data_IF_016459744775
#
_entry.id   IF_016459744775
#
_cell.length_a   1.000
_cell.length_b   1.000
_cell.length_c   1.000
_cell.angle_alpha   90.00
_cell.angle_beta   90.00
_cell.angle_gamma   90.00
#
_symmetry.space_group_name_H-M   'P 1'
#
loop_
_entity.id
_entity.type
_entity.pdbx_description
1 polymer ?
#
# COMPACT_ATOMS: atom_id res chain seq x y z
N UNK A 1 -8.35 -4.87 -17.82
CA UNK A 1 -7.16 -3.60 -17.66
C UNK A 1 -6.49 -3.32 -16.23
N UNK A 2 -5.03 -3.95 -16.64
CA UNK A 2 -4.43 -4.47 -15.50
C UNK A 2 -3.43 -3.42 -15.28
N UNK A 3 -3.29 -2.62 -15.36
CA UNK A 3 -2.40 -1.44 -15.43
C UNK A 3 -2.05 -0.88 -13.76
N UNK A 4 -2.75 -1.00 -13.18
CA UNK A 4 -2.50 -0.57 -11.46
C UNK A 4 -1.35 -1.85 -10.83
N UNK A 5 -1.96 -2.66 -10.77
CA UNK A 5 -1.23 -3.85 -10.12
C UNK A 5 0.92 -3.60 -10.67
N UNK A 6 0.98 -3.60 -12.18
CA UNK A 6 2.49 -3.12 -12.80
C UNK A 6 2.90 -2.20 -11.94
N UNK A 7 2.30 -0.58 -11.86
CA UNK A 7 3.04 0.38 -11.24
C UNK A 7 3.79 0.14 -9.96
N UNK A 8 2.93 -0.58 -9.18
CA UNK A 8 3.47 -0.98 -7.77
C UNK A 8 4.46 -2.36 -8.12
N UNK A 9 4.21 -3.10 -8.70
CA UNK A 9 5.61 -4.21 -8.62
C UNK A 9 7.03 -3.40 -9.61
N UNK A 10 6.78 -2.50 -10.46
CA UNK A 10 7.57 -1.62 -10.87
C UNK A 10 8.65 -0.59 -9.70
N UNK A 11 7.64 -0.02 -9.03
CA UNK A 11 7.73 0.31 -7.82
C UNK A 11 9.24 -0.02 -6.92
N UNK A 12 8.62 -1.47 -6.05
CA UNK A 12 9.21 -2.23 -5.24
C UNK A 12 10.46 -2.92 -6.24
N UNK A 13 10.98 -3.02 -7.41
CA UNK A 13 11.86 -3.25 -8.33
C UNK A 13 13.22 -2.09 -8.06
N UNK A 14 12.64 -0.82 -7.83
CA UNK A 14 13.44 0.41 -7.99
C UNK A 14 13.66 0.84 -6.62
N UNK A 15 14.82 1.19 -6.56
CA UNK A 15 15.78 1.06 -5.19
C UNK A 15 16.26 2.48 -4.99
N UNK A 16 15.86 3.05 -4.03
CA UNK A 16 16.42 4.82 -3.84
C UNK A 16 17.56 4.47 -2.76
N UNK A 17 18.46 5.49 -2.54
CA UNK A 17 19.75 6.03 -1.91
C UNK A 17 18.83 6.28 -0.13
N UNK A 18 19.97 6.11 0.34
CA UNK A 18 19.55 6.68 2.01
C UNK A 18 19.11 8.06 2.37
N UNK A 19 19.96 8.79 1.63
CA UNK A 19 19.78 10.35 1.47
C UNK A 19 18.69 11.02 0.63
N UNK A 20 18.20 10.57 -0.36
CA UNK A 20 17.61 10.48 -1.38
C UNK A 20 16.57 9.95 -0.73
N UNK A 21 15.66 8.89 -0.12
CA UNK A 21 14.58 8.72 0.68
C UNK A 21 14.63 10.08 1.99
N UNK A 22 15.42 9.97 2.40
CA UNK A 22 15.43 11.26 3.68
C UNK A 22 14.95 12.72 3.00
N UNK A 23 15.24 13.00 1.94
CA UNK A 23 15.16 14.17 0.98
C UNK A 23 13.37 13.98 0.84
N UNK A 24 13.24 13.08 0.63
CA UNK A 24 12.01 12.35 -0.29
C UNK A 24 10.83 12.30 0.54
N UNK A 25 10.77 11.85 2.02
CA UNK A 25 10.44 11.87 3.40
C UNK A 25 10.65 13.17 4.00
N UNK A 26 11.06 14.27 3.83
CA UNK A 26 11.12 14.97 4.35
C UNK A 26 12.07 14.52 5.96
N UNK A 27 12.42 13.74 5.87
CA UNK A 27 13.31 13.02 7.15
C UNK A 27 15.22 13.44 7.48
N UNK A 28 15.30 13.54 8.49
CA UNK A 28 17.00 13.74 8.80
C UNK A 28 17.50 12.43 8.36
N UNK A 29 18.93 12.47 7.61
CA UNK A 29 19.40 10.86 8.26
C UNK A 29 19.52 10.32 9.34
N UNK A 30 19.91 10.65 10.35
CA UNK A 30 19.28 10.14 11.64
C UNK A 30 18.30 9.85 11.91
N UNK A 31 17.14 10.09 11.68
CA UNK A 31 15.82 9.54 11.48
C UNK A 31 15.83 8.85 10.60
N UNK A 32 16.40 8.45 9.64
CA UNK A 32 16.50 7.45 8.67
C UNK A 32 16.78 6.18 9.41
N UNK A 33 18.07 6.43 10.14
CA UNK A 33 18.47 5.57 10.81
C UNK A 33 18.05 4.86 11.94
N UNK A 34 17.39 5.11 12.87
CA UNK A 34 16.02 5.25 13.89
C UNK A 34 15.39 4.31 13.52
N UNK A 35 14.95 4.88 12.18
CA UNK A 35 13.72 3.86 11.77
C UNK A 35 13.95 2.52 11.22
N UNK A 36 15.46 2.29 10.70
CA UNK A 36 16.42 1.02 10.49
C UNK A 36 16.54 -0.06 11.92
N UNK A 37 16.64 1.18 12.48
CA UNK A 37 17.12 0.34 13.98
C UNK A 37 15.94 0.14 14.81
N UNK A 38 14.57 0.47 14.75
CA UNK A 38 13.53 0.18 14.99
C UNK A 38 12.87 -0.78 14.18
N UNK A 39 13.42 -1.08 12.96
CA UNK A 39 13.24 -2.36 12.17
C UNK A 39 11.63 -1.64 11.38
N UNK A 40 11.87 -0.83 11.20
CA UNK A 40 10.62 -0.26 10.07
C UNK A 40 10.67 0.28 8.85
N UNK A 41 12.38 0.57 8.81
CA UNK A 41 12.62 0.52 7.15
C UNK A 41 13.85 -0.62 7.03
N UNK A 42 13.70 -1.49 6.19
CA UNK A 42 14.23 -2.82 5.94
C UNK A 42 15.02 -2.21 4.54
N UNK A 43 16.74 -1.77 4.89
CA UNK A 43 17.54 -1.65 3.61
C UNK A 43 18.26 -3.10 2.84
N UNK A 44 18.55 -3.00 2.03
CA UNK A 44 18.83 -3.83 0.57
C UNK A 44 20.22 -4.25 1.33
N UNK A 45 20.78 -5.38 1.48
CA UNK A 45 22.50 -5.65 1.83
C UNK A 45 23.25 -5.24 0.84
N UNK A 46 23.22 -3.72 0.71
CA UNK A 46 24.57 -3.27 -0.42
C UNK A 46 24.90 -1.93 0.54
N UNK A 47 26.23 -1.99 -0.48
CA UNK A 47 26.84 -0.50 0.23
C UNK A 47 26.83 0.31 -1.23
N UNK A 48 26.63 1.51 -1.07
CA UNK A 48 26.00 2.56 0.05
C UNK A 48 24.27 1.35 0.31
N UNK A 49 23.81 1.87 1.58
CA UNK A 49 22.40 1.43 1.34
C UNK A 49 21.52 1.66 0.96
N UNK A 50 20.69 1.21 0.29
CA UNK A 50 19.45 0.86 -0.31
C UNK A 50 17.97 1.07 -0.10
N UNK A 51 17.19 1.91 -0.27
CA UNK A 51 15.53 0.95 0.35
C UNK A 51 14.61 0.66 -1.23
N UNK A 52 13.85 0.14 -0.77
CA UNK A 52 12.57 0.07 -2.07
C UNK A 52 11.95 0.98 -1.53
N UNK A 53 11.74 1.68 -3.09
CA UNK A 53 10.74 3.05 -3.60
C UNK A 53 9.42 2.68 -2.81
N UNK A 54 8.42 1.42 -2.86
CA UNK A 54 7.49 1.31 -2.22
C UNK A 54 7.25 1.66 -1.26
N UNK A 55 8.19 1.65 -0.25
CA UNK A 55 8.33 2.61 1.06
C UNK A 55 8.23 4.34 1.35
N UNK A 56 8.23 4.83 0.17
CA UNK A 56 8.01 6.00 -0.09
C UNK A 56 6.59 6.55 0.39
N UNK A 57 5.90 6.17 -0.33
CA UNK A 57 4.27 6.28 0.15
C UNK A 57 3.86 6.15 1.04
N UNK A 58 4.01 5.10 1.57
CA UNK A 58 3.41 5.25 3.28
C UNK A 58 4.60 5.82 4.20
N UNK A 59 5.81 5.84 4.07
CA UNK A 59 6.77 6.67 4.98
C UNK A 59 6.31 7.95 4.71
N UNK A 60 6.07 8.73 3.54
CA UNK A 60 5.31 9.86 4.01
C UNK A 60 4.00 10.34 4.42
N UNK A 61 3.07 8.85 4.25
CA UNK A 61 2.07 9.13 5.00
C UNK A 61 2.03 9.07 6.48
N UNK A 62 2.92 8.38 6.89
CA UNK A 62 3.09 8.51 8.65
C UNK A 62 4.00 9.17 9.02
N UNK A 63 5.00 10.25 7.92
CA UNK A 63 5.20 11.46 8.45
C UNK A 63 4.40 12.55 8.54
N UNK A 64 3.67 12.79 7.53
CA UNK A 64 2.23 13.85 7.46
C UNK A 64 1.88 13.57 8.88
N UNK A 65 1.26 12.08 9.45
CA UNK A 65 0.49 11.99 10.76
C UNK A 65 1.62 12.20 11.50
N UNK A 66 2.82 12.21 11.67
CA UNK A 66 3.39 12.50 13.15
C UNK A 66 3.80 14.04 12.95
N UNK A 67 3.78 14.27 12.24
CA UNK A 67 3.39 16.17 11.72
C UNK A 67 2.14 16.74 12.28
N UNK A 68 1.37 16.10 12.12
CA UNK A 68 -0.19 16.36 12.60
C UNK A 68 -0.35 15.86 13.56
N UNK A 69 -0.11 15.20 14.68
CA UNK A 69 -0.65 14.27 15.66
C UNK A 69 1.04 14.80 16.59
N UNK A 70 1.81 15.55 16.27
CA UNK A 70 2.93 15.84 17.33
C UNK A 70 3.42 14.58 17.76
N UNK A 71 3.52 13.49 16.67
CA UNK A 71 3.96 11.74 17.40
C UNK A 71 5.74 11.38 17.17
N UNK A 72 5.88 11.06 17.89
CA UNK A 72 7.26 10.54 18.30
C UNK A 72 7.36 9.69 16.91
N UNK A 73 9.18 9.69 16.97
CA UNK A 73 9.73 8.55 15.72
C UNK A 73 9.34 7.06 15.80
N UNK A 74 9.28 6.81 17.42
CA UNK A 74 9.18 5.18 17.85
C UNK A 74 7.59 5.37 17.25
N UNK A 75 6.42 5.83 17.25
CA UNK A 75 5.14 5.80 16.57
C UNK A 75 5.10 5.74 15.36
N UNK A 76 5.75 6.55 14.89
CA UNK A 76 5.81 6.41 13.65
C UNK A 76 6.61 5.51 12.54
N UNK A 77 7.51 4.23 13.32
CA UNK A 77 7.89 3.13 12.95
C UNK A 77 6.43 1.95 12.94
N UNK A 78 5.39 1.97 13.67
CA UNK A 78 4.45 1.30 14.33
C UNK A 78 3.03 1.99 13.15
N UNK A 79 3.23 3.08 12.74
CA UNK A 79 2.14 3.73 11.98
C UNK A 79 1.92 2.90 10.01
N UNK A 80 3.97 2.33 10.19
CA UNK A 80 4.49 2.44 8.76
C UNK A 80 4.41 1.18 8.32
N UNK A 81 4.48 0.12 9.77
CA UNK A 81 3.91 -1.11 9.74
C UNK A 81 2.70 -1.35 9.78
N UNK A 82 1.69 -0.84 9.84
CA UNK A 82 0.41 -0.73 9.58
C UNK A 82 -0.10 -0.47 8.50
N UNK A 83 0.42 0.89 8.20
CA UNK A 83 -0.07 0.97 6.39
C UNK A 83 0.43 0.10 5.70
N UNK A 84 1.67 -0.38 5.97
CA UNK A 84 2.42 -1.39 4.87
C UNK A 84 1.47 -2.87 4.99
N UNK A 85 0.97 -3.50 6.04
CA UNK A 85 0.52 -4.07 6.23
C UNK A 85 -1.29 -3.99 5.66
N UNK A 86 -1.65 -2.60 5.83
CA UNK A 86 -2.80 -2.52 5.26
C UNK A 86 -3.20 -2.55 3.36
N UNK A 87 -1.82 -2.23 2.98
CA UNK A 87 -1.51 -1.74 1.69
C UNK A 87 -1.36 -3.19 1.04
N UNK A 88 -0.30 -4.41 1.86
CA UNK A 88 -0.47 -5.54 1.37
C UNK A 88 -1.81 -6.20 1.79
N UNK A 89 -2.49 -6.44 2.03
CA UNK A 89 -4.11 -7.06 2.96
C UNK A 89 -5.34 -6.32 1.57
N UNK A 90 -5.08 -5.50 1.80
CA UNK A 90 -5.58 -4.51 0.14
C UNK A 90 -5.38 -5.05 -1.52
N UNK A 91 -3.83 -5.65 -1.51
CA UNK A 91 -3.74 -5.70 -2.95
C UNK A 91 -4.10 -7.42 -3.12
N UNK A 92 -4.04 -8.33 -1.69
CA UNK A 92 -4.00 -9.34 -1.89
C UNK A 92 -6.02 -9.80 -2.63
N UNK A 93 -6.58 -8.48 -0.97
CA UNK A 93 -7.99 -8.24 -1.71
C UNK A 93 -8.58 -8.34 -3.06
N UNK A 94 -7.70 -7.42 -3.52
CA UNK A 94 -8.04 -6.73 -5.22
C UNK A 94 -7.70 -7.92 -5.91
N UNK A 95 -6.29 -8.80 -5.73
CA UNK A 95 -6.22 -9.95 -6.50
C UNK A 95 -7.22 -11.41 -6.39
N UNK A 96 -7.38 -11.09 -5.12
CA UNK A 96 -9.06 -12.09 -4.87
C UNK A 96 -10.19 -11.97 -5.60
N UNK A 97 -10.55 -10.47 -5.64
CA UNK A 97 -12.01 -9.99 -6.32
C UNK A 97 -11.52 -10.00 -8.12
N UNK A 98 -10.78 -9.79 -7.95
CA UNK A 98 -10.67 -10.44 -9.66
C UNK A 98 -10.15 -11.55 -10.08
N UNK A 99 -10.46 -12.51 -9.41
CA UNK A 99 -10.09 -14.44 -9.80
C UNK A 99 -11.71 -14.58 -9.48
N UNK A 100 -12.85 -13.75 -8.94
CA UNK A 100 -14.51 -13.85 -8.54
C UNK A 100 -14.92 -13.52 -10.28
N UNK A 101 -15.65 -14.33 -10.89
CA UNK A 101 -16.04 -13.67 -12.32
C UNK A 101 -17.20 -13.03 -11.82
N UNK A 102 -17.24 -11.88 -12.18
CA UNK A 102 -18.45 -10.88 -11.76
C UNK A 102 -19.47 -11.67 -12.19
N UNK A 103 -20.48 -11.89 -11.01
CA UNK A 103 -22.12 -12.52 -11.47
C UNK A 103 -22.61 -11.93 -12.80
N UNK A 104 -22.83 -12.50 -13.98
CA UNK A 104 -23.49 -12.51 -14.88
C UNK A 104 -23.86 -11.39 -14.54
N UNK A 105 -24.47 -10.71 -15.34
CA UNK A 105 -25.72 -9.93 -15.23
C UNK A 105 -27.26 -11.10 -15.63
N UNK A 106 -27.66 -11.70 -14.66
CA UNK A 106 -28.41 -12.34 -14.87
C UNK A 106 -29.54 -11.88 -15.71
N UNK A 107 -30.37 -11.85 -16.49
CA UNK A 107 -31.02 -11.28 -17.16
C UNK A 107 -32.04 -10.79 -15.72
N UNK A 108 -32.95 -9.88 -15.70
CA UNK A 108 -34.21 -9.28 -15.14
C UNK A 108 -35.10 -9.79 -16.06
N UNK A 109 -35.02 -11.39 -15.41
CA UNK A 109 -36.34 -11.43 -15.50
C UNK A 109 -37.09 -10.91 -14.58
N UNK A 110 -37.58 -10.14 -14.39
CA UNK A 110 -38.88 -9.29 -13.88
C UNK A 110 -39.70 -10.86 -14.48
N UNK A 111 -40.39 -10.86 -12.64
CA UNK A 111 -41.18 -12.06 -12.91
C UNK A 111 -42.05 -12.36 -14.16
N UNK A 112 -41.87 -12.92 -14.50
CA UNK A 112 -42.36 -13.05 -16.01
C UNK A 112 -44.32 -13.22 -15.36
N UNK A 113 -45.09 -12.22 -15.70
CA UNK A 113 -46.09 -11.90 -15.74
C UNK A 113 -47.00 -13.11 -15.28
N UNK A 114 -47.46 -13.37 -13.77
CA UNK A 114 -48.18 -14.46 -13.22
C UNK A 114 -49.39 -14.26 -14.37
N UNK A 115 -49.68 -15.49 -15.63
CA UNK A 115 -50.44 -15.37 -16.28
C UNK A 115 -51.33 -16.72 -15.41
N UNK A 116 -52.55 -16.11 -14.72
CA UNK A 116 -53.56 -16.29 -14.22
C UNK A 116 -54.36 -17.31 -15.47
N UNK A 117 -54.62 -18.67 -15.68
CA UNK A 117 -55.87 -19.17 -16.59
C UNK A 117 -57.06 -18.64 -15.86
N UNK A 118 -57.60 -17.68 -16.58
CA UNK A 118 -59.32 -17.32 -16.10
C UNK A 118 -60.08 -18.02 -17.34
N UNK A 119 -60.58 -18.67 -17.22
CA UNK A 119 -62.09 -19.04 -18.60
C UNK A 119 -61.57 -19.46 -19.75
#
# INVERSE_FOLDING_TARGET
>A
MSATADWTWLDAQRAVGEAELAQMCELSLAEVGELVDYGALMPRETEPRQFSAACIAPLREAVRLRRHYDLDLFTVSLILGYLQRIMQLEQQLRGLQAHVPHPHELPREGPGGWREPHA
#
